data_IF_301190250409
#
_entry.id   IF_301190250409
#
_cell.length_a   1.000
_cell.length_b   1.000
_cell.length_c   1.000
_cell.angle_alpha   90.00
_cell.angle_beta   90.00
_cell.angle_gamma   90.00
#
_symmetry.space_group_name_H-M   'P 1'
#
loop_
_entity.id
_entity.type
_entity.pdbx_description
1 polymer ?
#
# COMPACT_ATOMS: atom_id res chain seq x y z
N UNK A 1 -0.11 -28.26 -13.04
CA UNK A 1 -0.57 -28.56 -11.73
C UNK A 1 -0.94 -26.84 -11.07
N UNK A 2 -0.31 -26.34 -11.28
CA UNK A 2 -0.22 -24.78 -10.50
C UNK A 2 -1.23 -24.38 -10.95
N UNK A 3 -2.61 -24.12 -12.28
CA UNK A 3 -3.97 -23.44 -11.99
C UNK A 3 -4.86 -24.50 -11.18
N UNK A 4 -4.83 -25.81 -11.30
CA UNK A 4 -6.09 -26.31 -10.40
C UNK A 4 -5.61 -26.38 -9.04
N UNK A 5 -3.92 -26.24 -8.51
CA UNK A 5 -4.01 -25.52 -7.14
C UNK A 5 -4.73 -24.13 -6.59
N UNK A 6 -4.45 -23.11 -7.66
CA UNK A 6 -4.73 -21.73 -7.35
C UNK A 6 -6.24 -21.86 -7.22
N UNK A 7 -6.53 -22.33 -7.81
CA UNK A 7 -8.11 -23.20 -8.12
C UNK A 7 -8.86 -23.20 -6.68
N UNK A 8 -8.47 -24.77 -6.40
CA UNK A 8 -8.88 -25.17 -4.74
C UNK A 8 -8.62 -24.25 -3.94
N UNK A 9 -7.41 -22.97 -3.38
CA UNK A 9 -7.49 -22.24 -3.01
C UNK A 9 -7.86 -20.72 -3.21
N UNK A 10 -9.20 -20.83 -3.93
CA UNK A 10 -10.18 -19.85 -4.34
C UNK A 10 -9.66 -19.08 -5.05
N UNK A 11 -8.28 -18.96 -5.93
CA UNK A 11 -7.83 -17.72 -6.32
C UNK A 11 -8.40 -17.72 -8.01
N UNK A 12 -9.15 -17.04 -8.09
CA UNK A 12 -9.75 -16.61 -9.83
C UNK A 12 -8.52 -15.96 -10.49
N UNK A 13 -8.43 -15.90 -11.70
CA UNK A 13 -7.61 -14.92 -12.56
C UNK A 13 -7.27 -13.82 -12.69
N UNK A 14 -8.20 -13.12 -11.99
CA UNK A 14 -8.43 -11.75 -11.37
C UNK A 14 -7.49 -11.64 -10.03
N UNK A 15 -7.42 -12.44 -9.59
CA UNK A 15 -6.86 -12.68 -8.20
C UNK A 15 -5.10 -12.21 -7.78
N UNK A 16 -5.17 -11.49 -7.10
CA UNK A 16 -3.43 -11.02 -6.80
C UNK A 16 -2.82 -11.83 -5.21
N UNK A 17 -1.36 -12.16 -5.68
CA UNK A 17 -0.62 -12.92 -4.03
C UNK A 17 -0.03 -11.52 -4.16
N UNK A 18 -0.06 -11.29 -2.54
CA UNK A 18 0.37 -9.92 -1.89
C UNK A 18 1.21 -10.64 -0.97
N UNK A 19 2.67 -10.18 -0.65
CA UNK A 19 3.51 -10.78 0.66
C UNK A 19 2.58 -10.10 1.66
N UNK A 20 2.51 -11.16 2.89
CA UNK A 20 1.83 -10.45 3.87
C UNK A 20 2.57 -9.56 4.62
N UNK A 21 4.00 -10.04 4.83
CA UNK A 21 4.83 -8.83 5.16
C UNK A 21 4.64 -6.99 5.36
N UNK A 22 4.07 -7.74 3.48
CA UNK A 22 4.32 -6.09 2.67
C UNK A 22 2.75 -5.74 3.40
N UNK A 23 1.71 -6.49 3.51
CA UNK A 23 0.42 -6.08 3.66
C UNK A 23 0.49 -5.30 5.24
N UNK A 24 1.46 -6.09 6.14
CA UNK A 24 1.21 -6.28 7.34
C UNK A 24 1.87 -4.41 7.84
N UNK A 25 2.76 -4.23 7.00
CA UNK A 25 4.02 -2.90 7.11
C UNK A 25 2.74 -1.80 6.40
N UNK A 26 2.15 -1.94 5.46
CA UNK A 26 1.22 -1.19 4.82
C UNK A 26 0.02 -0.58 5.93
N UNK A 27 -0.60 -1.51 6.82
CA UNK A 27 -1.53 -1.15 7.73
C UNK A 27 -0.79 -1.01 8.71
N UNK A 28 0.46 -1.07 9.28
CA UNK A 28 1.36 0.10 10.52
C UNK A 28 1.01 1.29 10.05
N UNK A 29 1.57 1.42 8.68
CA UNK A 29 1.74 3.29 8.15
C UNK A 29 0.29 3.94 8.01
N UNK A 30 -1.05 2.74 7.31
CA UNK A 30 -2.11 3.75 8.11
C UNK A 30 -2.73 4.00 9.06
N UNK A 31 -2.18 2.79 9.95
CA UNK A 31 -2.32 3.28 11.20
C UNK A 31 -2.12 4.46 11.66
N UNK A 32 -0.49 4.77 11.84
CA UNK A 32 -0.13 6.16 12.22
C UNK A 32 -0.86 7.24 11.71
N UNK A 33 -0.87 6.99 10.20
CA UNK A 33 -1.80 8.02 9.24
C UNK A 33 -3.03 8.40 10.03
N UNK A 34 -3.97 7.17 10.62
CA UNK A 34 -4.70 7.45 11.02
C UNK A 34 -4.76 8.38 12.70
N UNK A 35 -3.97 7.77 12.95
CA UNK A 35 -3.29 8.54 14.44
C UNK A 35 -3.27 10.27 14.17
N UNK A 36 -2.32 10.55 13.47
CA UNK A 36 -1.82 11.59 12.77
C UNK A 36 -3.13 12.80 12.00
N UNK A 37 -4.29 11.66 11.66
CA UNK A 37 -5.73 12.96 11.17
C UNK A 37 -6.02 12.90 12.53
N UNK A 38 -6.23 12.15 13.46
CA UNK A 38 -7.10 12.10 14.59
C UNK A 38 -6.53 13.34 15.68
N UNK A 39 -5.38 13.43 15.76
CA UNK A 39 -4.43 14.86 16.53
C UNK A 39 -4.67 16.03 15.71
N UNK A 40 -4.72 16.04 14.23
CA UNK A 40 -4.95 17.04 13.92
C UNK A 40 -6.57 17.64 13.44
N UNK A 41 -7.11 17.02 13.75
CA UNK A 41 -8.54 17.39 13.85
C UNK A 41 -9.18 17.68 15.20
N UNK A 42 -8.20 17.29 16.44
CA UNK A 42 -8.25 17.50 17.70
C UNK A 42 -7.39 19.47 17.52
N UNK A 43 -6.10 19.57 17.23
CA UNK A 43 -5.50 20.95 17.15
C UNK A 43 -5.83 21.49 16.30
N UNK A 44 -6.56 21.22 15.28
CA UNK A 44 -7.22 22.31 14.25
C UNK A 44 -8.30 23.23 15.23
N UNK A 45 -9.16 21.99 16.39
CA UNK A 45 -10.53 22.54 16.73
C UNK A 45 -9.96 23.35 17.94
N UNK A 46 -8.68 23.02 18.15
CA UNK A 46 -8.08 24.17 19.58
C UNK A 46 -7.43 25.62 18.81
N UNK A 47 -7.05 25.62 17.80
CA UNK A 47 -5.92 25.99 17.29
C UNK A 47 -6.49 27.51 16.89
N UNK A 48 -5.29 28.80 18.12
CA UNK A 48 -5.73 29.89 18.26
C UNK A 48 -4.95 31.19 16.82
N UNK A 49 -4.54 30.74 15.68
CA UNK A 49 -4.00 30.66 14.62
C UNK A 49 -3.13 30.08 13.79
N UNK A 50 -3.29 30.64 12.38
CA UNK A 50 -2.13 30.07 11.58
C UNK A 50 -1.19 29.24 11.75
N UNK A 51 -0.31 29.51 12.37
CA UNK A 51 0.86 28.74 12.91
C UNK A 51 0.90 27.51 13.78
N UNK A 52 -0.15 27.53 14.35
CA UNK A 52 -0.58 26.18 14.81
C UNK A 52 -1.17 25.36 13.71
N UNK A 53 -1.88 25.83 13.04
CA UNK A 53 -2.50 25.37 11.53
C UNK A 53 -1.46 24.70 10.89
N UNK A 54 -0.61 25.12 11.10
CA UNK A 54 0.81 24.89 9.67
C UNK A 54 1.62 23.65 10.28
N UNK A 55 1.61 23.87 11.73
CA UNK A 55 2.18 22.77 12.56
C UNK A 55 1.62 21.37 12.37
N UNK A 56 0.92 21.62 12.40
CA UNK A 56 -0.79 20.45 12.69
C UNK A 56 -0.72 19.56 11.00
N UNK A 57 -0.44 20.67 10.09
CA UNK A 57 -0.09 20.15 8.78
C UNK A 57 1.06 19.70 8.43
N UNK A 58 1.61 19.99 9.07
CA UNK A 58 3.48 19.57 8.71
C UNK A 58 3.20 18.38 9.53
N UNK A 59 2.94 18.09 10.52
CA UNK A 59 2.80 16.87 11.30
C UNK A 59 1.84 15.83 10.35
N UNK A 60 0.59 16.22 9.85
CA UNK A 60 0.52 15.27 8.86
C UNK A 60 0.50 14.57 7.55
N UNK A 61 1.34 15.72 7.05
CA UNK A 61 2.38 15.76 5.85
C UNK A 61 3.81 14.87 6.11
N UNK A 62 4.50 14.86 7.41
CA UNK A 62 5.36 13.91 7.98
C UNK A 62 5.03 12.82 8.20
N UNK A 63 3.52 12.35 8.83
CA UNK A 63 3.09 10.98 8.37
C UNK A 63 2.86 10.28 7.35
N UNK A 64 2.02 11.19 6.64
CA UNK A 64 1.93 10.11 4.85
C UNK A 64 2.62 10.37 4.28
N UNK A 65 3.91 10.81 4.27
CA UNK A 65 4.76 10.49 3.41
C UNK A 65 5.79 9.25 3.59
N UNK A 66 6.04 8.63 4.42
CA UNK A 66 6.08 7.10 4.05
C UNK A 66 4.83 6.07 3.59
N UNK A 67 3.86 6.57 3.36
CA UNK A 67 2.89 5.75 2.97
C UNK A 67 2.65 5.96 1.63
N UNK A 68 3.45 7.14 0.77
CA UNK A 68 3.61 7.95 -0.51
C UNK A 68 4.62 7.11 -1.15
N UNK A 69 5.63 6.57 -0.14
CA UNK A 69 6.95 5.83 -0.25
C UNK A 69 6.74 4.57 -0.43
N UNK A 70 5.93 3.51 0.40
CA UNK A 70 5.42 2.63 0.20
C UNK A 70 4.70 2.01 -1.11
N UNK A 71 5.32 1.11 -1.92
CA UNK A 71 4.47 0.19 -2.41
C UNK A 71 4.56 -0.99 -2.87
N UNK A 72 2.86 -1.47 -2.59
CA UNK A 72 2.67 -2.85 -2.99
C UNK A 72 2.85 -4.07 -4.05
N UNK A 73 3.89 -4.58 -4.88
CA UNK A 73 3.99 -5.80 -6.05
C UNK A 73 3.73 -6.33 -5.67
N UNK A 74 1.95 -6.58 -6.75
CA UNK A 74 1.23 -7.74 -6.64
C UNK A 74 1.82 -8.30 -7.78
N UNK A 75 1.17 -9.80 -7.29
CA UNK A 75 1.66 -10.87 -8.33
C UNK A 75 0.25 -11.22 -9.04
N UNK A 76 0.49 -11.44 -9.99
CA UNK A 76 -0.79 -12.53 -10.30
C UNK A 76 -0.11 -13.54 -10.96
N UNK A 77 -1.14 -15.04 -10.93
CA UNK A 77 -1.11 -16.14 -11.40
C UNK A 77 -0.81 -16.17 -12.49
N UNK A 78 -0.77 -15.04 -13.69
CA UNK A 78 -0.14 -15.55 -15.02
C UNK A 78 1.14 -15.85 -15.32
N UNK A 79 1.25 -16.82 -15.42
CA UNK A 79 2.56 -17.56 -16.08
C UNK A 79 2.81 -16.91 -16.66
N UNK A 80 4.45 -16.28 -17.34
CA UNK A 80 5.59 -16.24 -17.70
C UNK A 80 4.96 -17.32 -19.41
N UNK A 81 4.41 -16.65 -20.01
CA UNK A 81 4.55 -16.28 -21.74
C UNK A 81 6.36 -16.42 -21.84
N UNK A 82 7.22 -16.99 -21.83
CA UNK A 82 8.53 -17.59 -21.96
C UNK A 82 8.25 -16.59 -23.67
N UNK A 83 8.73 -15.74 -23.80
CA UNK A 83 9.51 -15.58 -25.63
C UNK A 83 9.94 -16.36 -25.90
N UNK A 84 9.46 -17.46 -26.48
CA UNK A 84 9.81 -18.20 -27.70
C UNK A 84 9.95 -17.73 -28.94
N UNK A 85 10.62 -16.67 -29.04
CA UNK A 85 10.85 -16.52 -30.60
C UNK A 85 12.51 -16.74 -31.02
N UNK A 86 12.45 -17.81 -31.39
CA UNK A 86 13.78 -18.57 -31.78
C UNK A 86 14.62 -17.52 -32.80
N UNK A 87 16.02 -17.49 -32.70
CA UNK A 87 17.03 -17.21 -33.72
C UNK A 87 17.19 -18.68 -34.73
N UNK A 88 16.95 -18.80 -35.95
CA UNK A 88 17.65 -18.93 -37.07
C UNK A 88 17.21 -17.54 -38.37
N UNK A 89 18.59 -17.12 -39.08
CA UNK A 89 19.70 -17.46 -39.30
C UNK A 89 20.53 -15.91 -39.63
#
# INVERSE_FOLDING_TARGET
MARKLAASHGLDDSDVIVDREQLEEIQGLLYCLQAAVEDVDRDIAAADGPGEIREALEWLLSNARPLVDHWIEPRTTESAEVSAGGKPV
#
